data_IF_726078513253
#
_entry.id   IF_726078513253
#
_cell.length_a   1.000
_cell.length_b   1.000
_cell.length_c   1.000
_cell.angle_alpha   90.00
_cell.angle_beta   90.00
_cell.angle_gamma   90.00
#
_symmetry.space_group_name_H-M   'P 1'
#
loop_
_entity.id
_entity.type
_entity.pdbx_description
1 polymer ?
#
# COMPACT_ATOMS: atom_id res chain seq x y z
N UNK A 1 -9.98 41.78 -32.17
CA UNK A 1 -10.17 43.71 -32.15
C UNK A 1 -9.10 43.69 -33.37
N UNK A 2 -8.98 44.76 -34.39
CA UNK A 2 -7.94 45.25 -35.01
C UNK A 2 -7.56 46.65 -34.48
N UNK A 3 -5.98 46.79 -34.32
CA UNK A 3 -5.15 47.21 -34.04
C UNK A 3 -4.70 48.89 -34.82
N UNK A 4 -3.89 49.30 -34.28
CA UNK A 4 -3.18 50.51 -35.37
C UNK A 4 -1.44 50.35 -35.16
N UNK A 5 -0.86 50.57 -36.35
CA UNK A 5 0.27 50.43 -36.08
C UNK A 5 1.10 51.76 -37.05
N UNK A 6 1.90 52.28 -36.35
CA UNK A 6 2.79 53.10 -37.14
C UNK A 6 3.87 52.81 -37.34
N UNK A 7 4.18 53.14 -38.70
CA UNK A 7 6.00 52.92 -39.26
C UNK A 7 6.69 53.73 -38.31
N UNK A 8 7.87 52.99 -37.81
CA UNK A 8 9.25 52.87 -37.32
C UNK A 8 9.73 54.20 -37.47
N UNK A 9 10.30 55.31 -36.89
CA UNK A 9 11.30 56.14 -37.26
C UNK A 9 12.34 56.60 -38.19
N UNK A 10 13.07 55.17 -38.91
CA UNK A 10 13.63 55.40 -40.13
C UNK A 10 12.85 54.75 -41.26
N UNK A 11 11.07 54.76 -41.43
CA UNK A 11 10.66 54.12 -42.69
C UNK A 11 10.55 52.58 -43.24
N UNK A 12 11.43 52.02 -42.28
CA UNK A 12 12.03 50.76 -42.85
C UNK A 12 11.24 49.35 -43.13
N UNK A 13 10.03 49.88 -41.56
CA UNK A 13 8.99 48.56 -41.16
C UNK A 13 7.91 49.84 -39.99
N UNK A 14 6.98 48.78 -39.84
CA UNK A 14 5.71 49.00 -39.17
C UNK A 14 6.21 48.42 -37.72
N UNK A 15 6.02 49.27 -36.34
CA UNK A 15 6.19 48.77 -35.01
C UNK A 15 5.21 48.02 -34.86
N UNK A 16 4.82 47.88 -33.24
CA UNK A 16 3.93 46.56 -32.43
C UNK A 16 2.25 47.34 -32.86
N UNK A 17 1.58 46.62 -33.10
CA UNK A 17 0.13 47.32 -33.41
C UNK A 17 -0.52 47.92 -32.54
N UNK A 18 -0.67 48.61 -31.91
CA UNK A 18 -1.54 49.21 -30.53
C UNK A 18 -2.95 49.23 -30.29
N UNK A 19 -3.45 48.62 -29.63
CA UNK A 19 -4.61 48.18 -29.02
C UNK A 19 -5.02 46.89 -30.43
N UNK A 20 -4.49 46.11 -30.85
CA UNK A 20 -5.06 45.28 -31.19
C UNK A 20 -5.26 43.84 -30.41
N UNK A 21 -6.49 43.65 -30.35
CA UNK A 21 -6.49 42.31 -29.97
C UNK A 21 -6.84 40.57 -30.78
N UNK A 22 -5.69 39.79 -30.54
CA UNK A 22 -5.28 38.77 -31.12
C UNK A 22 -6.66 37.94 -30.02
N UNK A 23 -6.47 36.53 -31.05
CA UNK A 23 -7.19 35.41 -30.44
C UNK A 23 -6.75 34.60 -29.57
N UNK A 24 -6.74 34.19 -28.49
CA UNK A 24 -6.31 33.30 -28.31
C UNK A 24 -5.61 32.17 -28.57
N UNK A 25 -4.61 31.36 -27.86
CA UNK A 25 -4.11 29.86 -28.14
C UNK A 25 -5.69 29.09 -27.96
N UNK A 26 -6.31 29.12 -26.65
CA UNK A 26 -7.56 28.53 -25.97
C UNK A 26 -8.33 29.77 -25.85
N UNK A 27 -9.81 29.05 -25.28
CA UNK A 27 -10.75 29.92 -24.56
C UNK A 27 -10.68 29.56 -23.01
N UNK A 28 -11.20 31.48 -22.51
CA UNK A 28 -11.31 31.15 -21.37
C UNK A 28 -12.28 30.69 -20.56
N UNK A 29 -12.45 29.63 -20.20
CA UNK A 29 -13.23 28.97 -19.46
C UNK A 29 -14.88 29.78 -18.84
N UNK A 30 -15.60 29.54 -18.98
CA UNK A 30 -17.19 29.86 -18.52
C UNK A 30 -17.08 31.83 -18.50
N UNK A 31 -16.52 32.52 -19.51
CA UNK A 31 -16.34 33.70 -19.71
C UNK A 31 -17.60 34.34 -20.46
N UNK A 32 -18.50 33.16 -21.58
CA UNK A 32 -19.24 33.39 -22.35
C UNK A 32 -18.64 34.47 -23.59
N UNK A 33 -17.86 33.86 -24.07
CA UNK A 33 -16.85 34.62 -25.20
C UNK A 33 -15.94 33.86 -25.71
N UNK A 34 -15.92 33.78 -27.28
CA UNK A 34 -15.06 33.12 -28.21
C UNK A 34 -13.75 33.68 -28.22
N UNK A 35 -12.92 33.65 -27.14
CA UNK A 35 -11.40 34.36 -27.17
C UNK A 35 -10.57 33.65 -28.28
N UNK A 36 -10.52 32.77 -28.63
CA UNK A 36 -9.59 31.78 -29.64
C UNK A 36 -10.13 32.49 -30.95
N UNK A 37 -11.78 33.38 -31.02
CA UNK A 37 -12.31 33.38 -32.07
C UNK A 37 -12.40 32.48 -33.52
N UNK A 38 -12.52 31.24 -32.91
CA UNK A 38 -12.75 30.05 -33.97
C UNK A 38 -14.06 29.87 -34.32
N UNK A 39 -15.29 30.76 -33.70
CA UNK A 39 -16.66 30.48 -33.73
C UNK A 39 -17.78 29.77 -33.45
N UNK A 40 -17.03 28.81 -32.01
CA UNK A 40 -17.85 28.55 -30.72
C UNK A 40 -16.99 29.02 -29.88
N UNK A 41 -17.97 28.85 -28.45
CA UNK A 41 -17.94 29.83 -27.27
C UNK A 41 -17.52 28.96 -26.06
N UNK A 42 -17.06 29.37 -25.46
CA UNK A 42 -16.26 28.36 -24.21
C UNK A 42 -15.99 26.90 -24.32
N UNK A 43 -14.77 26.57 -25.72
CA UNK A 43 -14.56 25.40 -26.13
C UNK A 43 -13.80 24.84 -24.61
N UNK A 44 -13.82 23.54 -23.93
CA UNK A 44 -13.02 22.95 -23.31
C UNK A 44 -12.84 21.46 -23.84
N UNK A 45 -11.88 21.36 -24.70
CA UNK A 45 -11.27 20.39 -25.07
C UNK A 45 -10.93 19.52 -24.12
N UNK A 46 -10.26 18.11 -24.54
CA UNK A 46 -9.30 16.79 -24.22
C UNK A 46 -8.63 16.81 -25.31
N UNK A 47 -7.42 17.63 -25.82
CA UNK A 47 -6.92 17.55 -26.70
C UNK A 47 -5.63 16.42 -27.00
N UNK A 48 -5.29 16.04 -25.37
CA UNK A 48 -4.48 14.51 -25.59
C UNK A 48 -5.57 12.76 -24.99
N UNK A 49 -6.92 13.94 -24.60
CA UNK A 49 -7.63 12.37 -24.71
C UNK A 49 -7.82 11.69 -23.54
N UNK A 50 -6.72 12.41 -22.35
CA UNK A 50 -6.56 11.56 -21.08
C UNK A 50 -7.57 11.26 -20.17
N UNK A 51 -8.83 12.03 -20.30
CA UNK A 51 -9.82 12.84 -19.77
C UNK A 51 -10.12 13.49 -18.63
N UNK A 52 -8.92 14.71 -19.01
CA UNK A 52 -8.54 16.14 -18.55
C UNK A 52 -8.92 17.35 -19.34
N UNK A 53 -9.42 17.88 -19.35
CA UNK A 53 -9.41 19.36 -20.23
C UNK A 53 -9.37 20.46 -19.80
N UNK A 54 -8.47 21.55 -20.37
CA UNK A 54 -8.17 22.56 -20.14
C UNK A 54 -8.80 23.61 -18.77
N UNK A 55 -10.11 23.54 -18.94
CA UNK A 55 -11.14 23.57 -18.22
C UNK A 55 -10.78 23.12 -16.89
N UNK A 56 -11.15 21.58 -16.93
CA UNK A 56 -10.94 20.67 -16.12
C UNK A 56 -9.54 20.95 -15.35
N UNK A 57 -8.45 21.74 -15.19
CA UNK A 57 -7.71 22.16 -14.62
C UNK A 57 -6.02 21.28 -15.59
N UNK A 58 -6.27 20.62 -16.74
CA UNK A 58 -5.09 20.43 -17.17
C UNK A 58 -4.09 21.55 -17.56
N UNK A 59 -3.04 21.47 -17.06
CA UNK A 59 -2.00 21.98 -17.59
C UNK A 59 -0.46 21.99 -18.84
N UNK A 60 -1.13 20.15 -19.17
CA UNK A 60 -0.39 19.77 -20.28
C UNK A 60 -1.23 19.23 -21.16
N UNK A 61 -1.89 19.86 -21.51
CA UNK A 61 -3.24 19.04 -23.14
C UNK A 61 -2.48 19.24 -23.89
N UNK A 62 -1.80 19.81 -24.82
CA UNK A 62 -0.89 19.33 -25.58
C UNK A 62 0.53 19.68 -25.77
N UNK A 63 1.04 18.85 -26.66
CA UNK A 63 2.76 18.65 -27.14
C UNK A 63 3.03 20.14 -27.00
N UNK A 64 4.10 20.60 -26.08
CA UNK A 64 4.70 21.96 -26.20
C UNK A 64 6.48 22.46 -25.54
N UNK A 65 7.11 23.40 -25.51
CA UNK A 65 7.58 23.72 -24.66
C UNK A 65 8.39 22.81 -23.08
N UNK A 66 7.28 23.38 -22.81
CA UNK A 66 6.66 23.04 -21.28
C UNK A 66 5.52 21.85 -20.77
N UNK A 67 5.43 21.40 -21.63
CA UNK A 67 4.83 20.01 -22.00
C UNK A 67 5.18 18.66 -22.57
N UNK A 68 5.61 18.09 -22.37
CA UNK A 68 6.39 16.98 -23.51
C UNK A 68 5.65 15.64 -23.35
N UNK A 69 5.02 15.21 -22.18
CA UNK A 69 4.11 14.35 -22.16
C UNK A 69 2.84 14.57 -21.46
N UNK A 70 2.02 15.24 -22.44
CA UNK A 70 0.70 15.77 -22.19
C UNK A 70 -0.27 14.37 -21.19
N UNK A 71 -0.37 13.25 -22.07
CA UNK A 71 -1.09 12.59 -21.33
C UNK A 71 -0.61 11.71 -20.21
N UNK A 72 0.50 12.26 -19.20
CA UNK A 72 1.19 11.74 -17.86
C UNK A 72 0.86 13.11 -16.95
N UNK A 73 0.38 14.02 -17.77
CA UNK A 73 0.29 15.46 -16.70
C UNK A 73 -1.37 16.11 -16.71
N UNK A 74 -2.42 15.70 -15.49
CA UNK A 74 -3.05 16.85 -15.15
C UNK A 74 -3.39 16.51 -13.90
N UNK A 75 -4.24 17.28 -12.93
CA UNK A 75 -4.97 17.04 -12.06
C UNK A 75 -4.95 15.54 -11.27
N UNK A 76 -5.15 14.30 -12.29
CA UNK A 76 -5.31 13.34 -11.85
C UNK A 76 -3.89 12.53 -11.42
N UNK A 77 -2.87 13.37 -12.13
CA UNK A 77 -1.68 12.47 -11.93
C UNK A 77 -1.07 12.58 -10.18
N UNK A 78 0.31 11.94 -10.19
CA UNK A 78 1.05 11.79 -8.55
C UNK A 78 2.47 12.65 -9.48
N UNK A 79 2.80 13.72 -8.54
CA UNK A 79 4.03 14.26 -8.81
C UNK A 79 5.18 13.21 -8.94
N UNK A 80 5.68 12.91 -9.59
CA UNK A 80 6.69 11.78 -9.80
C UNK A 80 8.30 12.76 -9.58
N UNK A 81 8.84 12.82 -7.93
CA UNK A 81 10.08 13.65 -7.80
C UNK A 81 11.42 13.60 -8.58
N UNK A 82 12.08 14.50 -8.71
CA UNK A 82 13.06 14.96 -9.26
C UNK A 82 12.94 14.93 -11.16
N UNK A 83 11.84 14.68 -11.57
CA UNK A 83 11.57 15.15 -13.04
C UNK A 83 11.52 16.44 -13.57
N UNK A 84 11.26 17.37 -12.55
CA UNK A 84 11.33 18.90 -13.23
C UNK A 84 10.08 19.20 -14.05
N UNK A 85 9.28 18.37 -13.99
CA UNK A 85 7.34 18.44 -14.62
C UNK A 85 6.21 18.89 -12.98
N UNK A 86 5.42 19.41 -13.44
CA UNK A 86 4.17 20.13 -12.39
C UNK A 86 3.25 19.03 -12.81
N UNK A 87 3.29 17.42 -12.10
CA UNK A 87 2.84 16.34 -13.19
C UNK A 87 1.30 16.61 -12.61
N UNK A 88 0.87 17.28 -11.40
CA UNK A 88 -0.71 17.23 -10.91
C UNK A 88 -1.05 18.23 -10.92
N UNK A 89 -0.66 18.97 -12.09
CA UNK A 89 -1.00 20.73 -12.24
C UNK A 89 -1.40 21.63 -11.08
N UNK A 90 -0.83 20.96 -10.18
CA UNK A 90 -0.51 22.35 -8.84
C UNK A 90 -0.59 23.67 -8.90
N UNK A 91 1.01 23.92 -9.55
CA UNK A 91 1.72 24.95 -9.86
C UNK A 91 2.76 24.98 -9.52
N UNK A 92 3.06 23.72 -8.45
CA UNK A 92 4.23 23.37 -8.17
C UNK A 92 4.99 22.50 -8.86
N UNK A 93 6.29 22.40 -8.96
CA UNK A 93 6.87 21.44 -9.51
C UNK A 93 7.77 20.24 -8.07
N UNK A 94 7.71 19.58 -8.68
CA UNK A 94 8.16 18.15 -7.67
C UNK A 94 7.76 18.58 -6.10
N UNK A 95 6.92 19.26 -6.00
CA UNK A 95 5.88 19.13 -4.84
C UNK A 95 5.93 17.42 -4.00
N UNK A 96 6.63 17.20 -2.72
CA UNK A 96 6.32 15.92 -1.87
C UNK A 96 4.96 15.69 -1.34
N UNK A 97 4.36 15.03 -1.68
CA UNK A 97 3.09 14.26 -1.15
C UNK A 97 3.10 14.92 0.36
N UNK A 98 2.37 15.55 0.78
CA UNK A 98 2.04 15.99 2.05
C UNK A 98 2.14 14.87 3.30
N UNK A 99 2.64 14.75 4.41
CA UNK A 99 2.90 14.22 5.96
C UNK A 99 1.32 14.52 6.48
N UNK A 100 0.73 13.21 6.50
CA UNK A 100 -1.09 13.73 6.78
C UNK A 100 -1.26 12.98 8.41
N UNK A 101 0.13 11.92 8.63
CA UNK A 101 -0.27 10.70 9.84
C UNK A 101 -0.21 11.16 11.06
N UNK A 102 0.75 12.58 11.12
CA UNK A 102 1.14 13.32 12.55
C UNK A 102 -0.31 13.60 13.24
N UNK A 103 -0.10 13.39 14.42
CA UNK A 103 -1.32 13.01 15.44
C UNK A 103 -2.23 11.89 15.99
N UNK A 104 -2.36 10.82 14.97
CA UNK A 104 -3.09 9.92 14.65
C UNK A 104 -3.12 9.13 16.55
N UNK A 105 -4.06 8.74 17.28
CA UNK A 105 -4.60 8.28 17.82
C UNK A 105 -4.32 6.36 17.87
N UNK A 106 -3.29 6.35 18.89
CA UNK A 106 -3.00 4.61 18.20
C UNK A 106 -3.92 3.83 18.26
N UNK A 107 -5.17 3.60 19.29
CA UNK A 107 -6.19 3.11 19.11
C UNK A 107 -7.37 3.96 18.11
N UNK A 108 -6.91 4.49 17.16
CA UNK A 108 -7.75 4.84 16.31
C UNK A 108 -9.07 3.44 15.45
N UNK A 109 -10.02 4.34 15.18
CA UNK A 109 -11.13 2.94 14.86
C UNK A 109 -11.59 3.54 13.24
N UNK A 110 -10.64 4.46 12.85
CA UNK A 110 -10.79 5.35 11.77
C UNK A 110 -10.09 4.55 10.67
N UNK A 111 -10.40 3.85 9.44
CA UNK A 111 -10.24 3.27 8.68
C UNK A 111 -9.04 4.01 7.71
N UNK A 112 -9.50 5.33 7.26
CA UNK A 112 -8.53 6.37 6.99
C UNK A 112 -7.39 6.44 7.16
N UNK A 113 -7.17 6.88 8.43
CA UNK A 113 -6.33 6.70 9.47
C UNK A 113 -4.81 5.80 9.39
N UNK A 114 -5.94 4.53 8.83
CA UNK A 114 -4.51 3.46 8.29
C UNK A 114 -3.88 3.51 6.78
N UNK A 115 -4.45 4.32 6.34
CA UNK A 115 -4.24 4.58 4.61
C UNK A 115 -2.82 5.99 4.95
N UNK A 116 -4.04 6.91 5.90
CA UNK A 116 -2.33 7.58 6.49
C UNK A 116 -1.18 7.29 6.86
N UNK A 117 -1.26 6.33 7.80
CA UNK A 117 0.04 5.66 8.40
C UNK A 117 0.67 4.82 7.81
N UNK A 118 0.31 4.35 6.41
CA UNK A 118 0.82 4.22 5.43
C UNK A 118 1.71 4.93 4.38
N UNK A 119 1.95 6.45 4.66
CA UNK A 119 1.65 7.67 3.67
C UNK A 119 1.13 7.39 2.65
N UNK A 120 -0.21 7.18 2.42
CA UNK A 120 -1.17 7.40 1.30
C UNK A 120 -1.82 8.13 1.74
N UNK A 121 -1.38 9.69 1.37
CA UNK A 121 -1.63 10.90 2.18
C UNK A 121 -2.92 11.84 1.59
N UNK A 122 -3.04 11.38 0.43
CA UNK A 122 -3.81 11.82 -0.78
C UNK A 122 -5.51 11.41 -0.60
N UNK A 123 -6.43 12.46 -0.80
CA UNK A 123 -7.75 11.89 -0.63
C UNK A 123 -8.80 12.86 -1.91
N UNK A 124 -10.05 11.36 -2.24
CA UNK A 124 -10.66 12.33 -2.96
C UNK A 124 -12.11 11.70 -2.84
N UNK A 125 -12.97 11.75 -3.72
CA UNK A 125 -14.29 11.43 -3.92
C UNK A 125 -14.80 10.41 -4.89
N UNK A 126 -15.97 9.74 -4.81
CA UNK A 126 -15.66 8.69 -5.51
C UNK A 126 -16.36 9.48 -7.09
N UNK A 127 -17.25 10.51 -7.13
CA UNK A 127 -17.67 11.41 -7.99
C UNK A 127 -17.01 12.55 -8.24
N UNK A 128 -15.50 12.83 -7.71
CA UNK A 128 -14.81 13.73 -7.84
C UNK A 128 -15.14 14.46 -9.74
N UNK A 129 -15.13 15.60 -10.21
CA UNK A 129 -14.96 16.07 -11.73
C UNK A 129 -14.20 17.53 -11.52
N UNK A 130 -13.55 17.85 -12.66
CA UNK A 130 -13.19 18.73 -13.34
C UNK A 130 -11.72 18.87 -12.51
N UNK A 131 -11.35 20.19 -12.24
CA UNK A 131 -10.25 20.54 -11.02
C UNK A 131 -10.21 19.60 -9.67
N UNK A 132 -11.46 19.20 -9.13
CA UNK A 132 -11.19 17.97 -8.09
C UNK A 132 -11.30 16.66 -8.61
N UNK A 133 -11.27 15.76 -9.85
CA UNK A 133 -10.78 14.79 -10.22
C UNK A 133 -9.27 14.73 -9.72
N UNK A 134 -9.06 14.59 -8.77
CA UNK A 134 -7.80 14.19 -8.59
C UNK A 134 -7.82 12.70 -7.70
N UNK A 135 -6.57 11.91 -7.89
CA UNK A 135 -6.09 10.53 -7.13
C UNK A 135 -6.52 10.88 -5.77
N UNK A 136 -6.79 9.86 -5.03
CA UNK A 136 -6.67 9.71 -4.12
C UNK A 136 -7.68 8.16 -3.21
N UNK A 137 -7.23 8.05 -1.59
CA UNK A 137 -8.41 7.70 -0.68
C UNK A 137 -9.92 8.41 -0.81
N UNK A 138 -10.48 7.08 -1.62
CA UNK A 138 -12.18 7.46 -1.29
C UNK A 138 -12.50 6.94 -0.05
N UNK A 139 -12.60 6.04 0.37
CA UNK A 139 -12.57 5.24 1.60
C UNK A 139 -12.26 4.10 2.30
N UNK A 140 -12.51 3.92 3.53
CA UNK A 140 -11.88 2.65 3.99
C UNK A 140 -13.22 2.24 4.81
N UNK A 141 -12.31 0.62 5.28
CA UNK A 141 -13.18 0.40 6.11
C UNK A 141 -12.44 -0.85 7.04
N UNK A 142 -11.84 -1.23 8.53
CA UNK A 142 -11.42 -2.14 9.40
C UNK A 142 -12.93 -3.01 9.67
N UNK A 143 -12.55 -4.65 9.46
CA UNK A 143 -13.36 -5.57 9.00
C UNK A 143 -12.19 -6.77 9.70
N UNK A 144 -13.43 -7.90 9.92
CA UNK A 144 -12.67 -9.40 9.99
C UNK A 144 -12.06 -9.42 8.04
N UNK A 145 -11.37 -10.54 8.14
CA UNK A 145 -10.94 -11.16 6.87
C UNK A 145 -12.01 -11.56 5.79
N UNK A 146 -13.71 -12.05 6.69
CA UNK A 146 -14.28 -12.95 5.85
C UNK A 146 -15.33 -11.48 5.35
N UNK A 147 -14.91 -10.47 5.35
CA UNK A 147 -15.62 -8.87 4.86
C UNK A 147 -16.93 -8.74 5.90
N UNK A 148 -17.21 -9.58 7.09
CA UNK A 148 -17.98 -9.07 8.25
C UNK A 148 -17.36 -8.12 8.88
N UNK A 149 -18.19 -7.35 9.65
CA UNK A 149 -18.08 -6.48 10.85
C UNK A 149 -18.06 -7.76 11.95
N UNK A 150 -17.06 -7.57 13.09
CA UNK A 150 -16.84 -7.67 14.28
C UNK A 150 -15.48 -8.04 14.77
N UNK A 151 -14.31 -7.40 13.86
CA UNK A 151 -13.04 -6.96 14.15
C UNK A 151 -12.78 -6.82 15.35
N UNK A 152 -11.51 -6.94 16.38
CA UNK A 152 -11.25 -6.63 17.13
C UNK A 152 -10.89 -5.54 17.29
N UNK A 153 -11.20 -4.06 18.37
CA UNK A 153 -10.47 -3.13 18.40
C UNK A 153 -9.47 -2.82 19.17
N UNK A 154 -8.65 -3.93 19.82
CA UNK A 154 -7.29 -4.33 20.08
C UNK A 154 -6.22 -4.93 18.94
N UNK A 155 -6.95 -5.78 17.91
CA UNK A 155 -6.61 -6.46 16.96
C UNK A 155 -5.77 -5.41 15.83
N UNK A 156 -5.89 -4.16 15.71
CA UNK A 156 -5.42 -3.10 14.70
C UNK A 156 -4.85 -1.81 15.71
N UNK A 157 -3.98 -0.92 15.44
CA UNK A 157 -3.15 -0.06 16.10
C UNK A 157 -2.04 1.03 14.90
N UNK A 158 -2.05 2.06 15.06
CA UNK A 158 -1.56 3.32 14.81
C UNK A 158 0.17 3.40 15.43
N UNK A 159 1.04 3.11 15.10
CA UNK A 159 2.08 3.16 15.99
C UNK A 159 3.58 4.12 15.76
N UNK A 160 3.78 4.80 16.37
CA UNK A 160 5.19 5.64 16.01
C UNK A 160 6.39 4.36 16.07
N UNK A 161 6.76 3.88 15.60
CA UNK A 161 7.64 2.36 15.68
C UNK A 161 6.68 1.69 16.79
N UNK A 162 7.94 0.38 16.77
CA UNK A 162 7.08 -0.73 17.36
C UNK A 162 8.12 -1.79 18.33
N UNK A 163 8.19 -1.88 19.46
CA UNK A 163 9.31 -2.32 20.04
C UNK A 163 10.45 -0.95 20.37
N UNK A 164 11.76 -1.71 20.91
CA UNK A 164 12.46 -0.65 21.07
C UNK A 164 13.46 0.00 20.01
N UNK A 165 13.73 -0.77 18.72
CA UNK A 165 14.24 -0.64 17.80
C UNK A 165 13.48 -0.56 16.65
N UNK A 166 12.59 -0.74 16.00
CA UNK A 166 11.23 -0.69 14.94
C UNK A 166 11.22 0.66 15.09
N UNK A 167 11.29 1.75 13.44
CA UNK A 167 11.27 3.03 13.86
C UNK A 167 9.87 2.87 12.14
N UNK A 168 9.30 3.98 12.47
CA UNK A 168 8.90 4.35 10.49
C UNK A 168 9.82 4.63 9.76
N UNK A 169 9.18 3.86 8.43
CA UNK A 169 10.46 3.90 7.29
C UNK A 169 9.71 5.27 6.94
N UNK A 170 8.83 5.50 6.80
CA UNK A 170 8.46 6.99 6.52
C UNK A 170 7.27 7.59 7.43
N UNK A 171 6.86 9.01 7.19
CA UNK A 171 5.78 9.35 7.98
C UNK A 171 5.77 9.34 9.46
N UNK A 172 5.13 9.80 10.26
CA UNK A 172 5.61 9.85 12.08
C UNK A 172 4.57 8.46 12.28
N UNK A 173 3.86 7.75 11.49
CA UNK A 173 3.33 7.06 12.06
C UNK A 173 3.43 5.37 11.35
N UNK A 174 3.47 4.65 11.70
CA UNK A 174 3.25 2.74 11.15
C UNK A 174 1.69 2.03 10.80
N UNK A 175 1.24 1.60 10.35
CA UNK A 175 -0.18 0.87 10.92
C UNK A 175 0.56 -0.49 11.03
N UNK A 176 -0.69 -1.10 12.10
CA UNK A 176 -0.40 -2.72 12.81
C UNK A 176 -1.27 -3.31 12.84
N UNK A 177 -1.59 -4.45 12.10
CA UNK A 177 -2.31 -5.57 11.89
C UNK A 177 -2.20 -6.90 12.83
N UNK A 178 -2.84 -7.18 13.85
CA UNK A 178 -2.46 -8.70 14.52
C UNK A 178 -3.28 -9.61 14.58
N UNK A 179 -3.50 -10.65 14.77
CA UNK A 179 -4.61 -11.71 15.55
C UNK A 179 -4.45 -11.48 16.87
N UNK A 180 -3.56 -11.23 17.34
CA UNK A 180 -3.79 -10.77 19.24
C UNK A 180 -3.83 -9.45 19.12
N UNK A 181 -3.61 -8.94 20.16
CA UNK A 181 -3.49 -7.20 20.10
C UNK A 181 -2.22 -6.66 19.96
N UNK A 182 -2.66 -5.84 18.69
CA UNK A 182 -1.65 -4.90 18.04
C UNK A 182 -0.87 -3.68 18.85
N UNK A 183 0.04 -4.56 19.99
CA UNK A 183 0.84 -3.34 20.41
C UNK A 183 1.61 -4.08 21.43
N UNK A 184 2.72 -3.90 21.40
CA UNK A 184 4.24 -3.87 22.08
C UNK A 184 4.00 -3.86 23.40
N UNK A 185 5.42 -4.75 24.20
CA UNK A 185 5.57 -4.48 25.61
C UNK A 185 5.38 -3.08 26.74
N UNK A 186 4.86 -1.75 25.83
CA UNK A 186 5.17 -0.69 26.81
C UNK A 186 3.78 -0.01 26.36
N UNK A 187 3.36 -0.59 25.20
CA UNK A 187 1.72 -0.08 24.54
C UNK A 187 0.74 -0.18 25.63
N UNK A 188 -0.61 0.87 25.54
CA UNK A 188 -1.52 1.10 26.36
C UNK A 188 -2.44 1.16 25.47
N UNK A 189 -2.90 1.26 24.83
CA UNK A 189 -3.89 1.79 23.87
C UNK A 189 -3.77 0.98 22.19
N UNK A 190 -3.95 0.08 22.04
CA UNK A 190 -4.34 -1.49 22.81
C UNK A 190 -2.91 -1.27 23.65
N UNK A 191 -3.48 -2.09 24.89
CA UNK A 191 -2.08 -3.03 25.72
C UNK A 191 -1.57 -3.95 25.31
N UNK A 192 -0.56 -4.30 25.58
CA UNK A 192 0.15 -5.31 25.39
C UNK A 192 -0.55 -6.69 25.84
N UNK A 193 -0.68 -8.11 24.86
CA UNK A 193 -0.84 -8.97 25.75
C UNK A 193 0.22 -10.07 25.03
N UNK A 194 0.15 -11.21 25.44
CA UNK A 194 1.06 -11.80 25.23
C UNK A 194 0.88 -12.61 23.86
N UNK A 195 1.84 -12.63 23.17
CA UNK A 195 1.45 -13.47 21.53
C UNK A 195 1.48 -14.61 21.87
N UNK A 196 2.21 -15.55 22.43
CA UNK A 196 2.74 -17.11 22.66
C UNK A 196 1.27 -17.78 23.47
N UNK A 197 1.05 -17.20 24.47
CA UNK A 197 -0.65 -17.64 25.02
C UNK A 197 -1.39 -17.07 24.49
N UNK A 198 -1.60 -16.32 22.98
CA UNK A 198 -2.82 -15.27 23.03
C UNK A 198 -3.92 -14.95 23.18
N UNK A 199 -4.35 -14.16 22.73
CA UNK A 199 -5.89 -13.33 23.17
C UNK A 199 -6.78 -13.68 22.19
N UNK A 200 -7.95 -14.29 22.45
CA UNK A 200 -9.13 -14.64 21.48
C UNK A 200 -9.70 -13.46 21.07
N UNK A 201 -9.02 -12.85 20.21
CA UNK A 201 -10.03 -11.07 19.66
C UNK A 201 -10.97 -10.82 19.20
N UNK A 202 -11.77 -12.29 18.67
CA UNK A 202 -13.05 -12.20 18.43
C UNK A 202 -13.79 -13.66 17.90
N UNK A 203 -14.87 -13.51 17.07
CA UNK A 203 -15.37 -14.82 16.58
C UNK A 203 -14.53 -16.03 15.73
N UNK A 204 -13.69 -16.72 15.44
CA UNK A 204 -13.15 -17.41 14.78
C UNK A 204 -14.42 -17.67 13.64
N UNK A 205 -13.54 -16.98 12.33
CA UNK A 205 -14.48 -17.19 10.85
C UNK A 205 -13.29 -17.53 9.59
N UNK A 206 -13.96 -17.31 8.72
CA UNK A 206 -13.23 -18.13 7.25
C UNK A 206 -12.11 -16.81 6.76
N UNK A 207 -11.76 -16.96 6.11
CA UNK A 207 -10.48 -16.00 5.20
C UNK A 207 -10.74 -15.40 4.21
N UNK A 208 -10.70 -14.51 3.51
CA UNK A 208 -10.91 -13.76 1.97
C UNK A 208 -11.67 -15.06 1.10
N UNK A 209 -12.63 -14.86 0.98
CA UNK A 209 -13.90 -15.70 0.42
C UNK A 209 -13.71 -16.38 -0.99
N UNK A 210 -13.00 -15.28 -1.82
CA UNK A 210 -12.56 -14.71 -3.29
C UNK A 210 -11.24 -15.83 -3.35
N UNK A 211 -10.12 -15.09 -2.28
CA UNK A 211 -8.68 -15.58 -2.11
C UNK A 211 -8.71 -17.42 -2.04
N UNK A 212 -9.87 -17.48 -0.96
CA UNK A 212 -9.78 -19.00 -0.52
C UNK A 212 -10.58 -19.95 -1.61
N UNK A 213 -11.67 -19.49 -2.39
CA UNK A 213 -11.76 -20.04 -3.47
C UNK A 213 -10.76 -20.45 -5.35
N UNK A 214 -10.07 -18.66 -5.16
CA UNK A 214 -8.70 -19.01 -6.14
C UNK A 214 -8.19 -19.98 -6.11
N UNK A 215 -7.27 -20.11 -4.54
CA UNK A 215 -6.86 -21.34 -4.14
C UNK A 215 -7.78 -23.06 -3.54
N UNK A 216 -8.53 -23.42 -4.74
CA UNK A 216 -8.97 -24.52 -4.49
C UNK A 216 -9.95 -24.68 -3.16
N UNK A 217 -10.44 -23.77 -2.06
CA UNK A 217 -10.93 -23.77 -0.51
C UNK A 217 -9.91 -24.74 -0.23
N UNK A 218 -8.67 -24.32 -0.64
CA UNK A 218 -7.59 -24.12 0.67
C UNK A 218 -6.74 -23.61 1.04
N UNK A 219 -5.69 -23.63 1.83
CA UNK A 219 -4.82 -22.68 2.03
C UNK A 219 -3.65 -23.03 1.46
N UNK A 220 -3.45 -22.37 0.64
CA UNK A 220 -1.57 -22.68 -0.06
C UNK A 220 -0.55 -22.85 0.72
N UNK A 221 0.42 -23.24 0.79
CA UNK A 221 1.37 -24.00 1.91
C UNK A 221 2.68 -23.97 1.01
N UNK A 222 4.01 -23.85 1.93
CA UNK A 222 5.15 -23.29 1.41
C UNK A 222 5.26 -25.54 1.12
N UNK A 223 6.61 -25.02 -0.53
CA UNK A 223 6.81 -26.66 -0.77
C UNK A 223 7.54 -27.64 -0.16
N UNK A 224 7.56 -28.58 0.58
CA UNK A 224 8.30 -29.79 1.41
C UNK A 224 7.36 -29.40 2.44
N UNK A 225 6.45 -28.82 3.29
CA UNK A 225 5.64 -29.01 3.96
C UNK A 225 4.79 -29.84 3.96
N UNK A 226 4.24 -30.83 4.50
CA UNK A 226 2.89 -31.94 4.72
C UNK A 226 2.19 -31.52 5.88
N UNK A 227 1.16 -30.64 5.03
CA UNK A 227 0.18 -30.54 6.15
C UNK A 227 -1.56 -31.10 6.17
N UNK A 228 -2.18 -31.28 6.97
CA UNK A 228 -3.84 -31.25 6.74
C UNK A 228 -4.50 -30.42 6.50
N UNK A 229 -5.51 -29.67 5.53
CA UNK A 229 -5.83 -28.67 5.36
C UNK A 229 -6.73 -28.26 6.32
N UNK A 230 -6.57 -27.07 6.67
CA UNK A 230 -6.82 -26.15 7.62
C UNK A 230 -7.19 -24.87 6.92
N UNK A 231 -8.27 -24.43 6.61
CA UNK A 231 -8.95 -22.76 6.80
C UNK A 231 -9.74 -22.44 7.76
N UNK A 232 -9.63 -22.88 9.32
CA UNK A 232 -9.84 -21.59 9.85
C UNK A 232 -9.42 -20.89 9.86
N UNK A 233 -10.02 -19.54 10.23
CA UNK A 233 -9.33 -18.02 10.11
C UNK A 233 -9.17 -17.65 11.28
N UNK A 234 -9.08 -17.58 12.31
CA UNK A 234 -9.83 -16.94 13.47
C UNK A 234 -9.04 -16.01 13.95
N UNK A 235 -9.54 -14.49 14.99
CA UNK A 235 -9.11 -13.71 15.16
C UNK A 235 -8.53 -12.47 14.44
N UNK A 236 -8.81 -12.99 13.06
CA UNK A 236 -8.23 -11.88 12.17
C UNK A 236 -8.85 -10.45 12.06
N UNK A 237 -8.21 -9.73 11.53
CA UNK A 237 -8.20 -8.48 11.19
C UNK A 237 -7.70 -8.00 9.47
N UNK A 238 -8.62 -7.08 9.34
CA UNK A 238 -8.45 -6.91 7.87
C UNK A 238 -8.46 -5.25 7.44
N UNK A 239 -7.87 -4.40 6.94
CA UNK A 239 -8.00 -3.02 6.71
C UNK A 239 -8.40 -2.80 5.06
N UNK A 240 -9.00 -2.66 4.36
CA UNK A 240 -10.08 -2.22 3.23
C UNK A 240 -9.83 -1.08 2.55
N UNK A 241 -9.30 -0.52 1.91
CA UNK A 241 -9.01 0.93 1.42
C UNK A 241 -9.46 0.90 -0.37
N UNK A 242 -10.35 1.98 -0.30
CA UNK A 242 -11.21 2.03 -1.78
C UNK A 242 -9.88 3.44 -2.36
N UNK A 243 -9.87 3.19 -3.80
CA UNK A 243 -8.18 4.08 -4.24
C UNK A 243 -8.77 4.51 -5.46
N UNK A 244 -8.32 6.03 -6.33
CA UNK A 244 -8.54 6.18 -7.44
C UNK A 244 -7.26 6.65 -7.30
N UNK A 245 -6.35 6.03 -8.24
CA UNK A 245 -5.16 4.87 -9.07
C UNK A 245 -5.04 6.74 -9.72
N UNK A 246 -3.78 6.84 -9.34
CA UNK A 246 -3.29 8.55 -10.49
C UNK A 246 -3.53 8.09 -11.56
N UNK A 247 -3.49 8.84 -12.89
CA UNK A 247 -3.53 8.73 -13.73
C UNK A 247 -2.24 8.53 -14.71
N UNK A 248 -1.02 8.89 -13.99
CA UNK A 248 0.13 8.38 -14.55
C UNK A 248 0.74 7.16 -13.49
N UNK A 249 -0.32 6.45 -13.00
CA UNK A 249 0.76 5.10 -11.65
C UNK A 249 0.49 3.79 -13.03
N UNK A 250 1.18 3.15 -12.91
CA UNK A 250 1.60 1.75 -13.26
C UNK A 250 1.74 1.23 -12.10
N UNK A 251 2.28 1.04 -11.32
CA UNK A 251 2.24 0.33 -9.73
C UNK A 251 2.19 0.99 -8.81
N UNK A 252 2.71 0.28 -7.52
CA UNK A 252 2.68 0.83 -6.13
C UNK A 252 3.60 -0.46 -5.42
N UNK A 253 4.27 0.37 -4.66
CA UNK A 253 4.95 -0.14 -3.29
C UNK A 253 4.48 0.10 -1.98
N UNK A 254 4.51 -0.68 -1.05
CA UNK A 254 4.51 -0.91 0.36
C UNK A 254 5.19 -1.22 1.36
N UNK A 255 5.74 -0.91 2.34
CA UNK A 255 6.44 -2.02 3.36
C UNK A 255 6.04 -2.76 4.89
N UNK A 256 6.53 -4.23 4.27
CA UNK A 256 5.57 -4.69 5.82
C UNK A 256 6.85 -5.58 6.08
N UNK A 257 6.63 -5.67 7.50
CA UNK A 257 7.31 -6.32 8.35
C UNK A 257 6.53 -7.46 9.30
N UNK A 258 6.34 -8.84 9.19
CA UNK A 258 5.15 -9.78 9.48
C UNK A 258 6.50 -10.63 10.95
N UNK A 259 5.66 -10.79 11.68
CA UNK A 259 5.92 -11.48 12.78
C UNK A 259 5.03 -12.76 13.35
N UNK A 260 5.78 -14.06 13.43
CA UNK A 260 4.74 -14.79 14.49
C UNK A 260 5.05 -15.72 15.57
N UNK A 261 4.28 -16.31 16.28
CA UNK A 261 4.73 -16.77 17.87
C UNK A 261 5.14 -18.13 17.34
N UNK A 262 4.51 -18.04 16.38
CA UNK A 262 4.30 -20.29 15.96
C UNK A 262 5.89 -20.64 15.11
N UNK A 263 6.77 -19.69 14.96
CA UNK A 263 7.74 -19.94 14.58
C UNK A 263 8.95 -19.57 15.86
N UNK A 264 9.85 -20.54 16.49
CA UNK A 264 9.79 -21.63 15.34
C UNK A 264 9.59 -23.31 15.85
N UNK A 265 8.94 -23.05 16.36
CA UNK A 265 7.92 -25.14 17.16
C UNK A 265 7.14 -25.26 15.80
N UNK A 266 6.37 -24.54 15.35
CA UNK A 266 5.09 -24.76 14.30
C UNK A 266 5.14 -24.80 12.77
N UNK A 267 6.73 -24.11 12.27
CA UNK A 267 7.03 -24.15 11.00
C UNK A 267 6.35 -25.47 10.67
N UNK A 268 6.48 -25.81 9.07
CA UNK A 268 5.39 -26.60 8.46
C UNK A 268 4.53 -27.62 8.98
N UNK A 269 3.76 -26.64 10.33
CA UNK A 269 2.05 -27.45 10.50
C UNK A 269 0.95 -27.06 9.81
N UNK A 270 -0.04 -27.31 10.35
CA UNK A 270 -1.37 -26.65 9.85
C UNK A 270 -1.75 -25.25 11.29
N UNK A 271 -0.96 -24.94 11.79
CA UNK A 271 -0.40 -23.86 12.38
C UNK A 271 0.07 -23.28 11.50
N UNK A 272 -0.76 -22.01 10.13
CA UNK A 272 0.50 -21.19 9.61
C UNK A 272 -0.84 -20.07 9.21
N UNK A 273 -0.17 -19.03 10.13
CA UNK A 273 -0.68 -17.94 9.86
C UNK A 273 -0.49 -17.13 8.99
N UNK A 274 -1.60 -16.59 8.80
CA UNK A 274 -1.26 -15.85 7.00
C UNK A 274 -1.26 -14.63 7.43
N UNK A 275 -0.38 -13.56 6.11
CA UNK A 275 -1.02 -12.29 5.63
C UNK A 275 -0.53 -12.21 4.12
N UNK A 276 -1.97 -11.83 3.99
CA UNK A 276 -2.07 -11.32 2.74
C UNK A 276 -2.59 -9.83 2.60
N UNK A 277 -2.46 -9.36 1.24
CA UNK A 277 -2.64 -8.04 0.62
C UNK A 277 -3.27 -8.85 -0.82
N UNK A 278 -4.72 -8.39 -0.91
CA UNK A 278 -5.36 -8.72 -2.15
C UNK A 278 -5.46 -7.26 -3.03
N UNK A 279 -5.30 -7.68 -3.62
CA UNK A 279 -5.40 -6.34 -4.91
C UNK A 279 -6.32 -6.18 -6.02
N UNK A 280 -7.42 -5.66 -6.16
CA UNK A 280 -8.68 -5.64 -7.19
C UNK A 280 -8.60 -4.61 -7.84
N UNK A 281 -7.44 -4.88 -8.81
CA UNK A 281 -7.16 -3.95 -10.32
C UNK A 281 -7.54 -4.52 -11.20
N UNK A 282 -8.04 -3.48 -12.51
CA UNK A 282 -8.24 -3.68 -14.04
C UNK A 282 -6.47 -4.25 -14.58
N UNK A 283 -5.85 -4.06 -13.83
CA UNK A 283 -4.34 -4.93 -14.69
C UNK A 283 -4.16 -6.06 -14.14
N UNK A 284 -3.68 -7.21 -15.57
CA UNK A 284 -3.62 -8.36 -15.35
C UNK A 284 -2.32 -8.72 -14.73
N UNK A 285 -1.28 -8.14 -14.57
CA UNK A 285 -0.14 -8.59 -14.01
C UNK A 285 -0.39 -8.64 -12.85
N UNK A 286 -0.91 -8.71 -11.81
CA UNK A 286 -1.23 -9.06 -10.82
C UNK A 286 -1.66 -10.73 -10.69
N UNK A 287 -1.49 -11.31 -9.60
CA UNK A 287 -1.39 -13.33 -9.00
C UNK A 287 -3.10 -12.79 -9.56
N UNK A 288 -3.24 -14.61 -10.03
CA UNK A 288 -4.99 -14.58 -10.34
C UNK A 288 -5.78 -14.74 -8.76
N UNK A 289 -5.63 -14.71 -8.01
CA UNK A 289 -5.51 -14.56 -6.28
C UNK A 289 -5.42 -13.50 -5.88
N UNK A 290 -5.65 -12.39 -6.91
CA UNK A 290 -5.23 -11.19 -5.82
C UNK A 290 -4.25 -10.72 -4.67
N UNK A 291 -3.42 -11.81 -4.54
CA UNK A 291 -2.79 -11.65 -3.11
C UNK A 291 -1.06 -11.47 -3.96
N UNK A 292 -0.60 -10.33 -3.41
CA UNK A 292 0.87 -9.75 -4.21
C UNK A 292 1.51 -10.06 -2.26
N UNK A 293 1.38 -10.31 -1.54
CA UNK A 293 1.90 -10.89 -0.25
C UNK A 293 2.67 -12.13 -0.66
N UNK A 294 3.68 -12.45 -1.83
CA UNK A 294 4.21 -13.56 -2.02
C UNK A 294 5.24 -13.59 -2.31
N UNK A 295 5.79 -14.83 -2.13
CA UNK A 295 7.11 -15.28 -2.21
C UNK A 295 7.30 -15.88 -3.43
N UNK A 296 8.40 -15.78 -4.42
CA UNK A 296 8.37 -15.73 -5.98
C UNK A 296 9.32 -16.74 -5.87
N UNK A 297 9.24 -18.01 -6.30
CA UNK A 297 10.43 -18.92 -7.01
C UNK A 297 9.97 -20.00 -8.05
N UNK A 298 11.19 -19.55 -9.30
CA UNK A 298 10.57 -19.95 -10.31
C UNK A 298 9.19 -19.86 -10.87
N UNK A 299 8.39 -20.72 -11.03
CA UNK A 299 7.01 -20.56 -11.74
C UNK A 299 5.85 -20.55 -10.14
N UNK A 300 6.43 -20.92 -9.09
CA UNK A 300 5.44 -21.10 -7.84
C UNK A 300 5.98 -19.73 -7.17
N UNK A 301 4.34 -19.66 -6.58
CA UNK A 301 4.49 -18.37 -5.84
C UNK A 301 3.86 -19.25 -4.04
N UNK A 302 3.93 -18.40 -3.13
CA UNK A 302 3.09 -18.83 -2.13
C UNK A 302 3.15 -17.68 -0.99
N UNK A 303 2.14 -17.38 -0.25
CA UNK A 303 1.56 -16.32 0.82
C UNK A 303 2.42 -16.20 1.92
N UNK A 304 2.63 -15.29 2.51
CA UNK A 304 3.40 -14.85 3.80
C UNK A 304 2.46 -15.42 4.58
N UNK A 305 3.73 -16.65 5.61
CA UNK A 305 3.23 -17.24 6.63
C UNK A 305 4.61 -17.87 7.31
N UNK A 306 4.58 -18.57 8.36
CA UNK A 306 5.62 -19.06 9.20
C UNK A 306 5.93 -20.06 8.23
N UNK A 307 5.23 -20.95 7.30
CA UNK A 307 5.54 -22.03 7.34
C UNK A 307 6.28 -21.77 5.63
N UNK A 308 6.71 -20.24 5.30
CA UNK A 308 7.13 -20.02 4.50
C UNK A 308 8.76 -19.94 4.49
N UNK A 309 9.14 -19.94 6.11
CA UNK A 309 10.63 -20.57 6.63
C UNK A 309 11.50 -21.48 5.67
N UNK A 310 10.51 -22.66 5.42
CA UNK A 310 10.90 -23.73 4.51
C UNK A 310 11.12 -23.92 3.58
N UNK A 311 10.88 -22.57 3.01
CA UNK A 311 10.84 -22.39 1.24
C UNK A 311 11.65 -21.41 0.82
N UNK A 312 11.68 -20.35 1.27
CA UNK A 312 12.74 -18.99 1.62
C UNK A 312 13.62 -18.43 2.73
N UNK A 313 14.82 -19.34 2.44
CA UNK A 313 15.98 -19.57 3.27
C UNK A 313 16.16 -17.90 3.47
N UNK A 314 16.32 -17.20 4.75
CA UNK A 314 16.50 -15.64 4.67
C UNK A 314 15.69 -15.04 4.53
N UNK A 315 13.92 -15.18 4.44
CA UNK A 315 13.09 -14.30 4.35
C UNK A 315 12.51 -14.00 6.10
N UNK A 316 12.71 -15.05 6.43
CA UNK A 316 12.35 -14.84 8.51
C UNK A 316 14.18 -14.72 8.57
N UNK A 317 14.20 -13.35 8.50
CA UNK A 317 15.93 -12.98 8.92
C UNK A 317 16.21 -12.27 10.81
N UNK A 318 14.80 -12.09 11.39
CA UNK A 318 14.90 -11.43 12.45
C UNK A 318 14.16 -12.67 13.16
N UNK A 319 15.33 -13.34 14.22
CA UNK A 319 15.09 -14.46 14.89
C UNK A 319 16.31 -14.90 15.42
N UNK A 320 16.35 -16.18 16.54
CA UNK A 320 17.42 -16.82 16.83
C UNK A 320 17.66 -18.29 15.75
N UNK A 321 18.96 -18.14 15.32
CA UNK A 321 19.24 -19.65 14.66
C UNK A 321 19.12 -20.84 16.02
N UNK A 322 18.71 -21.69 14.83
CA UNK A 322 18.10 -22.99 15.68
C UNK A 322 17.39 -23.91 14.96
N UNK A 323 16.94 -25.32 15.69
CA UNK A 323 16.16 -26.23 14.69
C UNK A 323 14.56 -25.25 14.93
N UNK A 324 14.11 -25.65 13.64
CA UNK A 324 12.69 -25.15 13.19
C UNK A 324 11.71 -26.48 13.06
N UNK A 325 10.29 -26.31 13.40
CA UNK A 325 9.70 -27.27 13.30
C UNK A 325 9.46 -28.38 14.53
N UNK A 326 10.12 -28.27 15.37
CA UNK A 326 10.24 -29.44 16.57
C UNK A 326 8.93 -29.93 17.07
N UNK A 327 7.82 -29.03 17.05
CA UNK A 327 6.76 -28.97 17.30
C UNK A 327 5.43 -29.67 16.44
N UNK A 328 6.06 -30.95 15.40
CA UNK A 328 4.99 -31.32 14.50
C UNK A 328 5.66 -31.09 13.10
N UNK A 329 6.27 -30.42 13.12
CA UNK A 329 6.89 -30.13 11.95
C UNK A 329 8.19 -30.93 11.70
N UNK A 330 9.30 -30.55 10.76
CA UNK A 330 10.70 -31.42 10.12
C UNK A 330 11.53 -31.42 11.40
N UNK A 331 11.54 -30.75 12.50
CA UNK A 331 12.68 -30.29 12.90
C UNK A 331 13.88 -30.14 12.50
N UNK A 332 14.36 -29.36 12.00
CA UNK A 332 15.56 -29.32 11.28
C UNK A 332 16.48 -27.96 11.27
N UNK A 333 17.71 -27.94 11.01
CA UNK A 333 18.32 -26.82 11.41
C UNK A 333 18.08 -25.31 10.55
N UNK A 334 18.05 -24.21 11.27
CA UNK A 334 17.71 -23.45 10.33
C UNK A 334 18.71 -21.84 10.85
N UNK A 335 19.57 -21.49 9.34
CA UNK A 335 20.81 -20.67 9.87
C UNK A 335 20.23 -19.38 8.75
N UNK A 336 18.67 -18.93 8.95
CA UNK A 336 18.58 -18.01 8.20
C UNK A 336 18.26 -16.90 8.70
N UNK A 337 18.71 -16.23 10.59
CA UNK A 337 18.34 -15.20 10.98
C UNK A 337 19.41 -14.66 10.78
N UNK A 338 19.75 -13.71 9.78
CA UNK A 338 20.63 -13.05 9.18
C UNK A 338 20.76 -11.80 9.55
N UNK A 339 19.31 -11.38 10.26
CA UNK A 339 19.43 -10.09 10.78
C UNK A 339 19.33 -9.76 12.57
N UNK A 340 19.57 -11.02 12.92
CA UNK A 340 19.66 -11.47 14.39
C UNK A 340 18.15 -10.85 14.76
N UNK A 341 17.98 -11.07 16.19
CA UNK A 341 16.73 -10.79 17.42
C UNK A 341 17.04 -9.26 17.55
N UNK A 342 17.86 -8.45 17.15
CA UNK A 342 17.77 -7.06 18.02
C UNK A 342 16.74 -6.14 16.93
N UNK A 343 15.97 -6.66 16.33
CA UNK A 343 14.54 -5.75 15.89
C UNK A 343 13.24 -6.18 16.83
N UNK A 344 13.61 -7.82 17.64
CA UNK A 344 12.38 -8.37 18.71
C UNK A 344 12.69 -7.24 19.49
N UNK A 345 13.84 -6.57 20.05
CA UNK A 345 13.63 -5.98 21.87
C UNK A 345 12.76 -5.19 21.98
N UNK A 346 11.60 -5.49 22.57
CA UNK A 346 10.89 -4.91 23.19
C UNK A 346 10.10 -4.79 22.79
N UNK A 347 9.90 -5.93 21.33
CA UNK A 347 8.33 -5.73 20.51
C UNK A 347 6.89 -7.07 21.75
N UNK A 348 8.07 -8.19 22.64
CA UNK A 348 6.77 -8.78 23.29
C UNK A 348 7.59 -10.33 22.16
N UNK A 349 8.17 -10.39 21.17
CA UNK A 349 8.42 -11.73 20.46
C UNK A 349 9.96 -11.94 21.25
N UNK A 350 10.95 -11.32 21.74
CA UNK A 350 12.12 -11.33 22.54
C UNK A 350 11.96 -11.70 23.74
N UNK A 351 10.59 -11.90 24.04
CA UNK A 351 10.63 -12.62 25.70
C UNK A 351 10.90 -14.09 26.05
N UNK A 352 11.60 -14.14 26.64
CA UNK A 352 12.00 -15.85 26.60
C UNK A 352 11.06 -16.75 27.20
N UNK A 353 11.37 -17.79 25.58
CA UNK A 353 10.50 -18.85 25.64
C UNK A 353 11.73 -20.32 25.86
N UNK A 354 10.93 -21.17 25.78
CA UNK A 354 11.51 -22.86 25.67
C UNK A 354 10.99 -23.05 24.65
N UNK A 355 11.57 -22.49 23.54
CA UNK A 355 11.31 -22.73 22.23
C UNK A 355 12.18 -23.30 21.39
N UNK A 356 11.43 -24.50 20.61
CA UNK A 356 12.64 -25.47 19.62
C UNK A 356 14.31 -25.94 20.31
N UNK A 357 15.05 -26.43 21.16
CA UNK A 357 16.38 -26.04 21.30
C UNK A 357 17.28 -25.27 21.21
N UNK A 358 17.82 -24.74 21.67
CA UNK A 358 18.74 -23.35 21.24
C UNK A 358 18.01 -21.99 20.44
N UNK A 359 16.69 -21.68 20.81
CA UNK A 359 16.15 -21.01 20.25
C UNK A 359 15.18 -20.08 21.67
N UNK A 360 15.41 -18.93 22.46
CA UNK A 360 14.88 -18.47 23.61
C UNK A 360 14.26 -17.26 23.28
N UNK A 361 13.39 -17.31 22.21
CA UNK A 361 12.17 -16.19 21.92
C UNK A 361 10.91 -16.75 22.16
N UNK A 362 9.78 -15.75 21.86
CA UNK A 362 8.42 -16.05 22.40
C UNK A 362 8.53 -16.49 20.34
N UNK A 363 9.19 -15.63 19.51
CA UNK A 363 8.63 -15.86 17.63
C UNK A 363 9.56 -15.16 17.35
N UNK A 364 9.37 -15.16 15.69
CA UNK A 364 10.62 -14.10 15.49
C UNK A 364 9.69 -13.45 14.30
N UNK A 365 10.49 -12.36 13.22
CA UNK A 365 9.94 -12.05 11.41
C UNK A 365 10.73 -12.00 10.82
N UNK A 366 10.03 -11.37 9.79
CA UNK A 366 10.80 -11.07 8.87
C UNK A 366 11.86 -10.27 8.18
N UNK A 367 12.01 -9.36 9.27
CA UNK A 367 12.37 -8.08 8.70
C UNK A 367 11.48 -6.79 7.94
N UNK A 368 12.00 -5.47 7.77
CA UNK A 368 11.26 -5.10 6.49
C UNK A 368 11.51 -5.61 5.76
N UNK A 369 10.48 -5.82 4.54
CA UNK A 369 10.06 -6.21 2.72
C UNK A 369 9.72 -5.27 2.72
N UNK A 370 9.73 -5.47 1.24
CA UNK A 370 8.61 -4.60 0.57
C UNK A 370 7.92 -5.12 -0.69
N UNK A 371 6.57 -4.92 -0.76
CA UNK A 371 5.54 -6.18 -1.84
C UNK A 371 5.38 -4.50 -2.58
N UNK A 372 5.00 -5.06 -3.99
CA UNK A 372 4.26 -4.29 -5.17
C UNK A 372 3.23 -5.19 -6.15
N UNK A 373 2.62 -4.19 -6.24
CA UNK A 373 1.49 -4.47 -7.21
C UNK A 373 0.97 -3.64 -7.95
N UNK A 374 0.26 -4.04 -9.12
CA UNK A 374 0.23 -2.97 -10.63
C UNK A 374 -1.11 -2.89 -10.56
N UNK A 375 -1.34 -1.56 -11.03
CA UNK A 375 -2.26 -1.25 -11.04
C UNK A 375 -2.31 -0.50 -12.62
N UNK A 376 -4.00 -0.28 -13.10
CA UNK A 376 -4.28 0.50 -14.27
C UNK A 376 -4.57 1.78 -13.99
N UNK A 377 -3.54 2.93 -14.67
CA UNK A 377 -3.49 4.69 -14.42
C UNK A 377 -5.11 4.84 -14.46
N UNK A 378 -5.62 5.63 -13.55
CA UNK A 378 -6.72 6.70 -13.41
C UNK A 378 -8.20 5.32 -13.07
N UNK A 379 -7.64 4.53 -12.93
CA UNK A 379 -8.95 3.53 -12.43
C UNK A 379 -9.33 3.65 -10.86
N UNK A 380 -10.71 3.03 -10.39
CA UNK A 380 -10.29 2.55 -9.27
C UNK A 380 -10.70 1.06 -8.80
N UNK A 381 -9.66 0.94 -8.14
CA UNK A 381 -9.32 0.05 -7.06
C UNK A 381 -9.40 -0.21 -6.04
N UNK A 382 -9.64 -1.64 -5.20
CA UNK A 382 -9.38 -1.60 -3.85
C UNK A 382 -8.45 -2.75 -3.55
N UNK A 383 -7.50 -2.20 -2.05
CA UNK A 383 -6.68 -3.11 -1.76
C UNK A 383 -7.15 -3.65 -0.33
N UNK A 384 -6.50 -4.72 -0.16
CA UNK A 384 -6.99 -5.36 1.73
C UNK A 384 -5.64 -5.97 2.06
N UNK A 385 -5.76 -5.77 3.38
CA UNK A 385 -4.45 -6.10 4.12
C UNK A 385 -5.16 -7.09 5.42
N UNK A 386 -4.95 -8.42 5.26
CA UNK A 386 -5.16 -9.06 6.06
C UNK A 386 -4.27 -10.44 6.81
N UNK A 387 -4.98 -10.31 7.86
CA UNK A 387 -3.90 -11.31 8.58
C UNK A 387 -4.63 -11.85 9.63
N UNK A 388 -4.61 -13.37 10.17
CA UNK A 388 -5.52 -14.05 10.68
C UNK A 388 -4.26 -15.01 11.48
N UNK A 389 -4.74 -15.41 12.42
CA UNK A 389 -4.26 -16.87 13.29
C UNK A 389 -4.82 -18.44 12.63
N UNK A 390 -4.22 -18.79 11.82
CA UNK A 390 -4.69 -20.21 11.38
C UNK A 390 -4.51 -21.32 12.71
N UNK A 391 -6.16 -21.93 13.00
CA UNK A 391 -6.50 -23.29 13.34
C UNK A 391 -6.92 -23.18 14.77
N UNK A 392 -6.23 -22.28 15.75
CA UNK A 392 -6.86 -22.03 17.40
C UNK A 392 -6.33 -20.67 17.16
N UNK A 393 -6.02 -19.88 18.40
CA UNK A 393 -6.39 -18.51 18.89
C UNK A 393 -5.69 -18.24 19.96
N UNK A 394 -4.59 -19.12 19.03
CA UNK A 394 -3.32 -19.12 20.56
C UNK A 394 -1.69 -18.84 19.19
N UNK A 395 -0.94 -17.96 20.09
CA UNK A 395 0.30 -17.91 19.18
C UNK A 395 0.00 -17.25 18.12
N UNK A 396 -0.25 -15.54 18.46
CA UNK A 396 -0.62 -14.46 17.41
C UNK A 396 0.52 -14.45 16.72
N UNK A 397 -0.15 -13.63 15.55
CA UNK A 397 0.93 -13.15 14.55
C UNK A 397 0.38 -11.38 14.41
N UNK A 398 1.34 -10.58 13.84
CA UNK A 398 0.99 -9.31 13.45
C UNK A 398 1.93 -8.73 12.30
N UNK A 399 1.58 -8.21 11.95
CA UNK A 399 2.27 -7.10 10.63
C UNK A 399 2.21 -5.80 10.79
N UNK A 400 3.73 -5.14 10.50
CA UNK A 400 3.60 -4.08 10.33
C UNK A 400 3.53 -3.41 8.99
N UNK A 401 2.90 -2.34 8.62
CA UNK A 401 2.57 -1.58 7.13
C UNK A 401 3.26 -0.13 7.56
N UNK A 402 4.10 0.21 6.40
CA UNK A 402 4.21 1.62 6.06
C UNK A 402 4.68 1.99 4.56
N UNK A 403 5.14 3.27 4.58
CA UNK A 403 5.74 3.36 3.13
C UNK A 403 5.14 3.37 1.68
N UNK A 404 4.36 3.80 1.59
CA UNK A 404 2.81 3.37 0.33
C UNK A 404 4.27 4.49 -0.49
N UNK A 405 4.31 3.72 -2.05
CA UNK A 405 5.31 4.74 -2.94
C UNK A 405 4.13 4.02 -4.21
N UNK A 406 3.76 5.18 -5.01
CA UNK A 406 3.56 4.88 -6.30
C UNK A 406 4.46 4.97 -7.64
N UNK A 407 4.49 4.19 -8.89
CA UNK A 407 5.85 4.15 -9.48
C UNK A 407 4.61 4.58 -10.87
N UNK A 408 5.52 5.08 -11.71
CA UNK A 408 5.42 5.14 -12.88
C UNK A 408 5.85 3.73 -13.95
N UNK A 409 6.14 2.99 -13.38
CA UNK A 409 6.66 1.77 -14.25
C UNK A 409 5.89 0.79 -13.52
N UNK A 410 5.82 -0.31 -14.17
CA UNK A 410 4.97 -1.71 -14.01
C UNK A 410 5.98 -2.48 -12.92
N UNK A 411 5.62 -2.75 -12.28
CA UNK A 411 6.39 -4.12 -11.27
C UNK A 411 5.96 -5.28 -11.32
N UNK A 412 7.31 -6.24 -10.88
CA UNK A 412 6.91 -7.71 -10.70
C UNK A 412 6.23 -7.67 -9.22
N UNK A 413 4.89 -8.36 -8.98
CA UNK A 413 4.02 -8.79 -8.08
C UNK A 413 5.16 -9.42 -7.07
N UNK A 414 5.03 -9.29 -5.60
CA UNK A 414 5.83 -10.50 -4.99
C UNK A 414 6.67 -9.18 -3.54
N UNK A 415 7.22 -10.19 -2.72
CA UNK A 415 7.87 -9.26 -1.87
C UNK A 415 9.63 -9.68 -2.03
N UNK A 416 10.34 -8.36 -1.70
CA UNK A 416 11.33 -8.59 -1.09
C UNK A 416 12.48 -7.55 -0.43
N UNK A 417 13.14 -8.30 0.27
CA UNK A 417 14.10 -7.09 1.16
C UNK A 417 13.84 -5.52 1.18
N UNK A 418 13.88 -5.25 2.33
CA UNK A 418 14.04 -3.37 1.86
C UNK A 418 14.13 -2.48 3.04
#
# INVERSE_FOLDING_TARGET
>A
KAGTQTCNQNGTGWGACEGEVLPLSNDICANNKDDNCDGVVDEDPDADNDGYTVCGGDCCDSVGPACQTPNLVNPGAFEVDGNDVDDDCDGVKDNPVPVCDNGIASNTQNALDYAKAIDLCQFTTENAQGVNKIWGVISGSITQPSGNDGESNNGHSVRNGFGSNITNSKGQRLAVLSSGHAADINDTNPNYAAFESGVNTGPDQTAPSDWLAANGNSFPNAPGCSISNNTNANDGQMVKLRVRVPTNANSFTVKFFFFSAEYPEYVCTSFNDFFVTLVDSNDNGNPNDKNIAIYVSGNNQWPVGVNLVSAAPGLFAVCDNGNIGCAGGPNVPYNGCSQGENLLTGTGFDLNASACANNDDVGGGTGWLVMSGNVTPGETMEIRFAIWDTGDSVWDSLVLLDHWEWSVQASEPGIMPG
#
